data_IF_058652794632
#
_entry.id   IF_058652794632
#
_cell.length_a   1.000
_cell.length_b   1.000
_cell.length_c   1.000
_cell.angle_alpha   90.00
_cell.angle_beta   90.00
_cell.angle_gamma   90.00
#
_symmetry.space_group_name_H-M   'P 1'
#
loop_
_entity.id
_entity.type
_entity.pdbx_description
1 polymer ?
#
# COMPACT_ATOMS: atom_id res chain seq x y z
N UNK A 1 -18.49 6.09 -33.52
CA UNK A 1 -17.03 5.97 -33.48
C UNK A 1 -16.26 5.19 -34.11
N UNK A 2 -15.53 5.64 -35.15
CA UNK A 2 -14.64 5.01 -36.36
C UNK A 2 -13.40 4.27 -36.08
N UNK A 3 -13.83 2.85 -36.60
CA UNK A 3 -13.04 2.17 -36.84
C UNK A 3 -10.94 2.21 -36.86
N UNK A 4 -11.08 3.24 -37.45
CA UNK A 4 -9.64 4.03 -37.42
C UNK A 4 -9.47 4.66 -35.77
N UNK A 5 -10.54 4.53 -34.67
CA UNK A 5 -9.48 4.91 -33.46
C UNK A 5 -9.72 3.71 -32.66
N UNK A 6 -9.77 2.53 -33.00
CA UNK A 6 -9.71 1.27 -32.48
C UNK A 6 -8.11 0.57 -33.41
N UNK A 7 -8.24 0.61 -34.33
CA UNK A 7 -6.86 0.52 -35.11
C UNK A 7 -5.51 1.61 -34.73
N UNK A 8 -5.71 2.65 -34.37
CA UNK A 8 -4.74 3.24 -34.07
C UNK A 8 -4.18 2.73 -32.37
N UNK A 9 -5.22 2.36 -31.50
CA UNK A 9 -5.05 1.72 -30.18
C UNK A 9 -4.50 0.42 -30.53
N UNK A 10 -4.82 -0.05 -31.22
CA UNK A 10 -3.79 -1.73 -31.41
C UNK A 10 -2.27 -1.38 -32.27
N UNK A 11 -2.06 -0.35 -32.66
CA UNK A 11 -1.00 0.02 -33.37
C UNK A 11 0.17 0.03 -32.14
N UNK A 12 -0.14 1.25 -31.18
CA UNK A 12 0.59 1.56 -29.95
C UNK A 12 0.56 0.34 -28.93
N UNK A 13 -0.03 -1.05 -29.36
CA UNK A 13 0.42 -2.00 -28.16
C UNK A 13 1.16 -2.49 -28.50
N UNK A 14 1.77 -2.57 -30.10
CA UNK A 14 2.70 -3.60 -30.62
C UNK A 14 3.67 -3.38 -30.02
N UNK A 15 4.10 -1.52 -30.39
CA UNK A 15 5.54 -0.98 -30.18
C UNK A 15 6.11 -1.13 -28.57
N UNK A 16 5.73 -1.18 -27.53
CA UNK A 16 6.16 -1.36 -26.09
C UNK A 16 6.99 -2.97 -25.79
N UNK A 17 6.74 -4.02 -26.66
CA UNK A 17 7.56 -5.43 -26.72
C UNK A 17 8.82 -5.96 -26.99
N UNK A 18 9.33 -5.33 -27.41
CA UNK A 18 10.80 -5.49 -28.28
C UNK A 18 11.86 -4.50 -28.14
N UNK A 19 12.52 -5.08 -26.47
CA UNK A 19 13.69 -4.88 -25.74
C UNK A 19 13.56 -5.51 -24.74
N UNK A 20 14.16 -6.01 -23.61
CA UNK A 20 15.95 -7.18 -24.24
C UNK A 20 15.98 -8.19 -23.86
N UNK A 21 16.20 -8.69 -24.35
CA UNK A 21 16.86 -10.37 -24.51
C UNK A 21 18.16 -9.79 -24.95
N UNK A 22 19.20 -9.88 -24.08
CA UNK A 22 20.52 -10.08 -24.20
C UNK A 22 21.33 -10.78 -22.97
N UNK A 23 20.92 -12.23 -23.26
CA UNK A 23 21.94 -12.72 -22.11
C UNK A 23 23.23 -12.71 -22.54
N UNK A 24 24.46 -12.31 -21.89
CA UNK A 24 25.84 -12.59 -22.24
C UNK A 24 26.00 -14.61 -21.46
N UNK A 25 26.57 -14.82 -22.27
CA UNK A 25 26.75 -16.29 -22.08
C UNK A 25 28.00 -16.17 -21.80
N UNK A 26 28.77 -16.81 -20.22
CA UNK A 26 30.05 -16.61 -20.35
C UNK A 26 30.02 -17.49 -19.78
N UNK A 27 30.79 -18.83 -20.47
CA UNK A 27 31.85 -19.57 -20.21
C UNK A 27 33.12 -19.04 -20.02
N UNK A 28 33.71 -19.22 -18.63
CA UNK A 28 35.37 -19.75 -18.96
C UNK A 28 35.51 -20.56 -17.77
N UNK A 29 35.81 -21.35 -17.75
CA UNK A 29 36.66 -22.34 -16.73
C UNK A 29 38.32 -21.50 -16.70
N UNK A 30 38.18 -21.39 -15.39
CA UNK A 30 39.66 -21.30 -14.90
C UNK A 30 39.70 -21.49 -13.45
N UNK A 31 40.08 -22.56 -13.02
CA UNK A 31 40.72 -23.13 -11.96
C UNK A 31 41.83 -22.23 -11.27
N UNK A 32 41.87 -21.50 -9.89
CA UNK A 32 42.66 -21.47 -8.88
C UNK A 32 42.44 -21.50 -7.79
N UNK A 33 42.68 -22.70 -6.95
CA UNK A 33 42.69 -23.07 -5.26
C UNK A 33 42.59 -21.79 -4.56
N UNK A 34 41.85 -21.01 -3.50
CA UNK A 34 41.99 -20.84 -2.55
C UNK A 34 40.83 -20.77 -1.79
N UNK A 35 41.30 -22.04 -0.57
CA UNK A 35 40.15 -22.40 -0.04
C UNK A 35 40.14 -21.19 1.18
N UNK A 36 39.05 -20.32 1.11
CA UNK A 36 38.01 -19.65 1.77
C UNK A 36 36.89 -20.42 3.02
N UNK A 37 36.62 -20.26 3.88
CA UNK A 37 35.87 -21.26 4.49
C UNK A 37 34.41 -20.57 4.24
N UNK A 38 34.08 -20.85 3.13
CA UNK A 38 32.81 -20.56 2.01
C UNK A 38 31.61 -21.21 3.19
N UNK A 39 31.31 -21.84 3.67
CA UNK A 39 30.03 -22.60 4.20
C UNK A 39 29.27 -21.76 4.90
N UNK A 40 29.78 -20.19 5.50
CA UNK A 40 28.88 -18.96 6.13
C UNK A 40 28.31 -18.22 5.13
N UNK A 41 28.55 -18.16 4.01
CA UNK A 41 27.93 -17.24 3.20
C UNK A 41 26.37 -17.82 2.36
N UNK A 42 26.86 -19.21 1.86
CA UNK A 42 26.09 -20.16 1.46
C UNK A 42 24.66 -19.95 2.04
N UNK A 43 24.37 -20.38 3.36
CA UNK A 43 23.08 -20.59 4.32
C UNK A 43 22.84 -18.76 4.62
N UNK A 44 23.29 -18.18 4.22
CA UNK A 44 23.00 -16.63 4.62
C UNK A 44 21.92 -16.34 3.27
N UNK A 45 22.33 -16.92 2.18
CA UNK A 45 21.45 -16.39 1.16
C UNK A 45 19.71 -17.21 0.82
N UNK A 46 20.09 -18.52 1.35
CA UNK A 46 18.46 -19.11 1.06
C UNK A 46 18.02 -18.89 2.19
N UNK A 47 18.31 -18.16 3.75
CA UNK A 47 17.12 -17.31 4.60
C UNK A 47 16.15 -16.30 3.88
N UNK A 48 16.73 -15.12 2.84
CA UNK A 48 16.25 -14.53 2.43
C UNK A 48 15.53 -14.75 1.50
N UNK A 49 16.06 -15.56 0.39
CA UNK A 49 15.55 -15.87 -1.02
C UNK A 49 14.11 -16.40 -0.45
N UNK A 50 14.33 -17.92 0.52
CA UNK A 50 12.76 -18.44 0.52
C UNK A 50 11.99 -17.28 1.45
N UNK A 51 12.15 -16.41 1.89
CA UNK A 51 11.33 -14.90 2.29
C UNK A 51 10.93 -13.92 1.22
N UNK A 52 11.61 -14.32 0.08
CA UNK A 52 11.39 -13.45 -0.76
C UNK A 52 10.45 -14.31 -1.93
N UNK A 53 10.83 -15.54 -2.73
CA UNK A 53 9.75 -16.92 -2.62
C UNK A 53 8.20 -17.15 -1.71
N UNK A 54 8.25 -16.26 -0.67
CA UNK A 54 7.27 -16.80 0.17
C UNK A 54 6.30 -15.68 -0.04
N UNK A 55 7.19 -14.19 -0.28
CA UNK A 55 6.36 -12.83 -0.47
C UNK A 55 5.70 -13.29 -2.02
N UNK A 56 6.37 -13.73 -2.72
CA UNK A 56 5.96 -14.26 -4.48
C UNK A 56 4.72 -14.57 -4.19
N UNK A 57 4.63 -15.87 -3.67
CA UNK A 57 3.19 -16.73 -3.03
C UNK A 57 2.30 -15.78 -2.60
N UNK A 58 2.65 -14.84 -1.55
CA UNK A 58 1.26 -14.16 -1.48
C UNK A 58 0.68 -13.24 -1.93
N UNK A 59 1.57 -12.83 -2.95
CA UNK A 59 0.81 -12.11 -4.27
C UNK A 59 0.17 -12.57 -5.16
N UNK A 60 0.11 -14.11 -5.27
CA UNK A 60 -0.39 -14.83 -5.81
C UNK A 60 -1.59 -16.16 -5.59
N UNK A 61 -1.95 -15.37 -3.97
CA UNK A 61 -3.12 -15.57 -3.31
C UNK A 61 -4.36 -14.78 -3.76
N UNK A 62 -5.90 -15.43 -3.11
CA UNK A 62 -6.60 -15.01 -3.05
C UNK A 62 -6.78 -14.62 -1.81
N UNK A 63 -8.06 -13.86 -1.20
CA UNK A 63 -8.20 -13.13 0.00
C UNK A 63 -8.52 -14.05 0.58
N UNK A 64 -9.25 -15.42 0.26
CA UNK A 64 -9.56 -17.08 1.32
C UNK A 64 -8.22 -17.44 1.85
N UNK A 65 -7.61 -17.56 0.89
CA UNK A 65 -5.76 -18.22 1.29
C UNK A 65 -5.12 -17.32 1.75
N UNK A 66 -5.44 -16.18 1.58
CA UNK A 66 -4.19 -15.20 2.54
C UNK A 66 -4.98 -15.22 3.68
N UNK A 67 -6.12 -15.08 3.88
CA UNK A 67 -6.70 -15.30 5.06
C UNK A 67 -6.55 -16.73 6.09
N UNK A 68 -6.09 -17.86 5.54
CA UNK A 68 -5.81 -19.23 5.82
C UNK A 68 -4.43 -19.13 6.12
N UNK A 69 -3.83 -18.80 5.33
CA UNK A 69 -2.41 -18.41 5.25
C UNK A 69 -1.77 -17.52 6.53
N UNK A 70 -2.69 -16.35 7.28
CA UNK A 70 -2.59 -15.52 7.86
C UNK A 70 -2.32 -16.18 9.51
N UNK A 71 -4.00 -16.99 9.79
CA UNK A 71 -4.42 -17.78 10.52
C UNK A 71 -3.19 -18.92 10.74
N UNK A 72 -2.66 -19.54 10.13
CA UNK A 72 -2.04 -20.48 10.46
C UNK A 72 -0.44 -20.07 10.49
N UNK A 73 0.13 -18.85 10.22
CA UNK A 73 1.42 -18.28 10.61
C UNK A 73 1.38 -17.35 11.76
N UNK A 74 0.03 -17.06 12.13
CA UNK A 74 -0.16 -16.26 13.37
C UNK A 74 0.38 -17.32 14.51
N UNK A 75 -0.67 -18.50 14.09
CA UNK A 75 -0.43 -19.90 15.57
C UNK A 75 0.80 -20.16 15.39
N UNK A 76 1.26 -20.24 14.35
CA UNK A 76 2.79 -20.99 14.29
C UNK A 76 3.87 -20.18 14.61
N UNK A 77 3.70 -18.49 14.66
CA UNK A 77 4.75 -17.78 15.51
C UNK A 77 4.77 -17.76 16.98
N UNK A 78 3.02 -17.90 16.74
CA UNK A 78 2.71 -17.89 18.63
C UNK A 78 3.36 -19.19 19.59
N UNK A 79 3.70 -20.45 18.56
CA UNK A 79 4.07 -21.67 19.13
C UNK A 79 5.42 -21.95 19.36
N UNK A 80 6.22 -21.07 18.03
CA UNK A 80 7.61 -21.31 17.64
C UNK A 80 8.10 -19.87 17.03
N UNK A 81 8.51 -18.98 18.05
CA UNK A 81 8.84 -17.72 17.81
C UNK A 81 10.32 -17.68 16.95
N UNK A 82 10.57 -18.35 16.52
CA UNK A 82 11.74 -18.28 15.12
C UNK A 82 12.06 -17.20 14.54
N UNK A 83 12.74 -16.96 13.99
CA UNK A 83 13.35 -15.76 13.09
C UNK A 83 12.54 -15.96 11.76
N UNK A 84 11.99 -16.73 11.41
CA UNK A 84 11.47 -17.40 9.66
C UNK A 84 10.07 -16.95 10.24
N UNK A 85 9.74 -17.87 10.97
CA UNK A 85 8.07 -17.63 11.42
C UNK A 85 7.46 -16.20 11.36
N UNK A 86 8.78 -15.37 12.61
CA UNK A 86 8.71 -14.00 12.59
C UNK A 86 8.04 -13.05 11.84
N UNK A 87 9.62 -13.50 10.45
CA UNK A 87 9.47 -12.49 9.36
C UNK A 87 8.13 -12.86 8.65
N UNK A 88 7.66 -14.73 8.51
CA UNK A 88 6.58 -14.29 7.34
C UNK A 88 5.21 -13.87 8.23
N UNK A 89 5.02 -14.20 9.66
CA UNK A 89 4.08 -12.96 10.08
C UNK A 89 4.01 -11.92 9.89
N UNK A 90 5.57 -10.88 10.04
CA UNK A 90 5.67 -9.34 9.48
C UNK A 90 5.02 -9.40 8.00
N UNK A 91 5.45 -10.01 7.01
CA UNK A 91 5.53 -9.90 5.71
C UNK A 91 3.85 -9.64 5.61
N UNK A 92 3.12 -10.65 6.05
CA UNK A 92 1.91 -10.95 6.27
C UNK A 92 0.86 -9.91 6.33
N UNK A 93 1.27 -9.45 7.72
CA UNK A 93 0.34 -8.19 8.54
C UNK A 93 1.21 -6.93 7.87
N UNK A 94 1.96 -6.76 7.16
CA UNK A 94 3.24 -5.76 6.26
C UNK A 94 1.55 -5.29 5.17
N UNK A 95 1.32 -6.41 4.39
CA UNK A 95 0.48 -6.74 2.96
C UNK A 95 -0.83 -5.58 2.95
N UNK A 96 -0.62 -4.82 1.82
CA UNK A 96 -2.04 -3.59 1.51
C UNK A 96 -3.23 -4.49 1.42
N UNK A 97 -4.09 -3.61 1.55
CA UNK A 97 -5.88 -4.10 1.69
C UNK A 97 -6.15 -5.13 1.87
N UNK A 98 -5.55 -6.12 2.98
CA UNK A 98 -6.36 -7.30 3.68
C UNK A 98 -6.69 -6.51 5.07
N UNK A 99 -7.78 -7.64 5.96
CA UNK A 99 -8.44 -6.94 7.19
C UNK A 99 -7.27 -7.69 8.06
N UNK A 100 -6.16 -7.65 7.82
CA UNK A 100 -5.69 -8.57 9.25
C UNK A 100 -3.76 -7.11 8.75
N UNK A 101 -4.34 -6.57 8.04
CA UNK A 101 -2.82 -5.07 7.63
C UNK A 101 -2.74 -4.24 8.91
N UNK A 102 -1.75 -4.72 9.68
CA UNK A 102 -1.32 -4.01 10.99
C UNK A 102 0.08 -3.62 10.70
N UNK A 103 0.68 -2.33 10.40
CA UNK A 103 1.78 -2.07 10.46
C UNK A 103 2.35 -1.77 11.51
N UNK A 104 1.69 -1.02 12.46
CA UNK A 104 2.39 -0.77 14.09
C UNK A 104 2.71 -1.64 14.48
N UNK A 105 2.05 -3.22 14.25
CA UNK A 105 2.62 -4.59 15.11
C UNK A 105 4.06 -5.40 14.59
N UNK A 106 3.74 -4.62 13.08
CA UNK A 106 4.87 -5.26 12.47
C UNK A 106 6.17 -4.71 12.18
N UNK A 107 6.40 -3.25 12.69
CA UNK A 107 7.35 -2.05 12.89
C UNK A 107 7.56 -2.51 14.61
N UNK A 108 6.39 -2.97 15.41
CA UNK A 108 7.05 -3.23 16.85
C UNK A 108 7.62 -4.71 17.01
N UNK A 109 7.30 -5.95 15.79
CA UNK A 109 8.23 -6.84 16.06
C UNK A 109 9.42 -6.70 14.66
N UNK A 110 9.58 -5.63 14.05
CA UNK A 110 11.12 -5.20 13.77
C UNK A 110 11.86 -4.75 14.53
N UNK A 111 11.20 -3.70 14.97
CA UNK A 111 12.14 -3.32 16.30
C UNK A 111 12.64 -3.60 17.43
N UNK A 112 11.55 -4.13 17.96
CA UNK A 112 12.03 -4.98 19.07
C UNK A 112 12.37 -6.56 19.01
N UNK A 113 13.44 -7.28 18.21
CA UNK A 113 14.00 -8.01 17.40
C UNK A 113 14.88 -8.71 19.22
N UNK A 114 14.09 -9.93 18.69
CA UNK A 114 14.99 -10.73 19.66
C UNK A 114 16.52 -10.97 20.13
N UNK A 115 16.96 -10.89 20.97
CA UNK A 115 19.11 -10.80 21.10
C UNK A 115 19.77 -12.50 20.82
N UNK A 116 18.64 -13.12 21.33
CA UNK A 116 18.16 -14.50 21.18
C UNK A 116 18.40 -15.11 19.84
N UNK A 117 18.08 -14.47 18.65
CA UNK A 117 17.83 -14.91 17.22
C UNK A 117 19.11 -14.30 16.58
N UNK A 118 19.57 -15.29 16.23
CA UNK A 118 20.76 -14.74 14.58
C UNK A 118 20.03 -14.29 13.92
N UNK A 119 20.56 -13.24 13.02
CA UNK A 119 20.19 -12.71 11.74
C UNK A 119 21.38 -12.63 11.44
N UNK A 120 21.33 -12.92 9.68
CA UNK A 120 22.13 -12.88 8.73
C UNK A 120 22.39 -11.45 8.77
N UNK A 121 23.47 -10.55 7.81
CA UNK A 121 24.13 -9.78 7.40
C UNK A 121 22.66 -8.85 6.64
N UNK A 122 22.49 -9.91 5.21
CA UNK A 122 21.84 -9.61 4.57
C UNK A 122 20.02 -9.60 4.92
N UNK A 123 19.76 -10.50 6.13
CA UNK A 123 18.60 -10.13 6.65
C UNK A 123 18.56 -9.26 7.61
N UNK A 124 19.40 -8.70 8.16
CA UNK A 124 19.48 -7.70 8.75
C UNK A 124 19.43 -5.83 7.93
N UNK A 125 19.88 -6.14 6.76
CA UNK A 125 20.17 -5.03 5.76
C UNK A 125 18.49 -4.86 5.15
N UNK A 126 17.55 -6.07 4.91
CA UNK A 126 16.30 -6.31 4.24
C UNK A 126 15.37 -5.73 5.62
N UNK A 127 15.94 -6.28 7.22
CA UNK A 127 14.85 -5.33 7.91
C UNK A 127 15.09 -3.91 7.96
N UNK A 128 15.91 -3.59 7.73
CA UNK A 128 16.09 -1.94 7.60
C UNK A 128 15.52 -1.56 6.95
N UNK A 129 15.33 -2.17 5.46
CA UNK A 129 14.98 -1.74 4.61
C UNK A 129 13.05 -1.59 4.66
N UNK A 130 13.07 -2.97 4.92
CA UNK A 130 11.40 -2.91 5.47
C UNK A 130 10.79 -2.34 6.62
N UNK A 131 11.22 -1.46 7.76
CA UNK A 131 11.57 -0.71 8.47
C UNK A 131 11.30 0.93 7.97
N UNK A 132 11.90 0.99 7.19
CA UNK A 132 11.88 2.29 6.56
C UNK A 132 10.24 2.29 5.67
N UNK A 133 10.19 1.48 4.78
CA UNK A 133 9.30 1.41 3.92
C UNK A 133 7.84 1.13 4.77
N UNK A 134 7.56 0.74 5.82
CA UNK A 134 6.78 0.55 6.47
C UNK A 134 6.32 1.55 7.47
N UNK A 135 7.57 2.48 7.88
CA UNK A 135 7.48 3.76 8.46
C UNK A 135 7.15 4.99 7.61
N UNK A 136 7.32 4.88 6.08
CA UNK A 136 6.79 6.23 4.89
C UNK A 136 5.10 5.29 5.05
N UNK A 137 5.04 3.88 4.58
CA UNK A 137 3.75 3.85 4.79
C UNK A 137 2.82 4.11 5.82
N UNK A 138 3.14 4.18 7.12
CA UNK A 138 2.40 4.50 7.60
C UNK A 138 1.40 6.38 8.38
N UNK A 139 2.83 6.74 7.87
CA UNK A 139 2.66 8.37 7.55
C UNK A 139 2.37 8.64 6.55
N UNK A 140 2.43 7.76 4.74
CA UNK A 140 1.37 8.30 4.03
C UNK A 140 -0.20 7.83 4.10
N UNK A 141 -0.49 7.26 5.17
CA UNK A 141 -1.72 6.41 5.36
C UNK A 141 -2.62 7.55 6.67
N UNK A 142 -1.37 7.70 7.11
CA UNK A 142 -2.18 9.05 8.20
C UNK A 142 -2.61 10.35 7.42
N UNK A 143 -1.05 11.03 6.34
CA UNK A 143 -1.67 11.84 5.96
C UNK A 143 -2.66 12.01 4.98
N UNK A 144 -3.67 10.72 3.93
CA UNK A 144 -4.02 10.18 3.31
C UNK A 144 -5.21 10.45 4.46
N UNK A 145 -5.74 10.14 5.71
CA UNK A 145 -6.81 9.78 6.63
C UNK A 145 -7.03 11.61 6.91
N UNK A 146 -5.87 12.18 7.34
CA UNK A 146 -6.45 13.98 7.13
C UNK A 146 -6.75 14.47 6.36
N UNK A 147 -6.14 14.32 5.12
CA UNK A 147 -6.89 14.77 3.77
C UNK A 147 -7.80 14.55 3.92
N UNK A 148 -8.82 13.29 3.64
CA UNK A 148 -9.81 12.87 4.18
C UNK A 148 -10.64 13.74 4.50
N UNK A 149 -10.26 13.80 5.73
CA UNK A 149 -11.27 14.23 6.96
C UNK A 149 -11.13 15.71 6.61
N UNK A 150 -9.97 16.45 6.41
CA UNK A 150 -10.35 18.33 6.09
C UNK A 150 -11.34 18.10 4.59
N UNK A 151 -11.31 17.51 3.62
CA UNK A 151 -12.07 16.86 1.99
C UNK A 151 -13.19 17.39 2.62
N UNK A 152 -13.96 16.07 3.26
CA UNK A 152 -15.44 15.83 4.11
C UNK A 152 -15.51 17.08 4.81
N UNK A 153 -14.64 17.92 5.93
CA UNK A 153 -15.19 19.11 6.33
C UNK A 153 -15.49 20.19 6.05
N UNK A 154 -14.15 20.35 4.75
CA UNK A 154 -14.91 21.01 3.26
C UNK A 154 -15.84 21.14 2.71
N UNK A 155 -16.44 20.29 2.34
CA UNK A 155 -17.90 19.70 1.71
C UNK A 155 -18.81 20.47 2.29
N UNK A 156 -18.59 19.87 4.14
CA UNK A 156 -19.77 19.95 4.82
C UNK A 156 -19.81 21.42 4.77
N UNK A 157 -19.04 22.25 4.81
CA UNK A 157 -19.03 23.72 5.07
C UNK A 157 -19.58 24.42 3.77
N UNK A 158 -19.06 23.35 2.46
CA UNK A 158 -19.82 24.53 1.24
C UNK A 158 -21.31 23.88 1.37
N UNK A 159 -21.71 22.60 1.74
CA UNK A 159 -23.43 22.93 1.85
C UNK A 159 -24.12 23.92 2.84
N UNK A 160 -23.77 24.11 4.01
CA UNK A 160 -24.00 24.65 4.86
C UNK A 160 -24.14 26.41 4.42
N UNK A 161 -23.05 26.51 3.38
CA UNK A 161 -22.99 27.77 3.01
C UNK A 161 -23.75 27.84 1.41
N UNK A 162 -24.52 27.04 0.70
CA UNK A 162 -25.38 26.63 -0.27
C UNK A 162 -26.58 27.07 0.42
N UNK A 163 -27.07 26.48 1.39
CA UNK A 163 -28.16 26.54 2.52
C UNK A 163 -28.58 27.81 2.89
N UNK A 164 -27.20 28.67 3.37
CA UNK A 164 -27.62 29.78 3.97
C UNK A 164 -27.88 30.64 2.49
N UNK A 165 -27.05 30.43 1.32
CA UNK A 165 -26.98 31.31 0.04
C UNK A 165 -28.65 30.85 -0.37
N UNK A 166 -29.41 29.58 -0.63
CA UNK A 166 -30.58 29.57 -0.94
C UNK A 166 -31.71 30.19 0.03
N UNK A 167 -31.47 30.30 1.41
CA UNK A 167 -32.66 30.83 2.54
C UNK A 167 -32.17 32.67 2.39
N UNK A 168 -31.10 33.03 2.15
CA UNK A 168 -31.31 33.98 2.05
C UNK A 168 -32.03 35.22 0.12
N UNK A 169 -31.42 34.11 -1.00
CA UNK A 169 -32.42 34.32 -1.68
C UNK A 169 -33.79 34.10 -1.59
N UNK A 170 -34.30 33.29 -1.10
CA UNK A 170 -35.72 33.02 -0.73
C UNK A 170 -35.75 34.50 0.08
N UNK A 171 -35.39 35.25 1.00
CA UNK A 171 -35.77 36.12 1.91
C UNK A 171 -35.95 37.34 1.01
N UNK A 172 -34.93 37.48 0.38
CA UNK A 172 -34.67 39.20 -0.97
C UNK A 172 -35.87 38.31 -1.98
N UNK A 173 -36.21 37.49 -2.36
CA UNK A 173 -37.74 37.05 -3.34
C UNK A 173 -39.03 37.57 -2.58
N UNK A 174 -39.04 37.31 -1.20
CA UNK A 174 -40.31 37.48 -0.35
C UNK A 174 -40.55 39.22 -0.39
N UNK A 175 -39.18 39.78 0.06
CA UNK A 175 -39.23 41.21 0.14
C UNK A 175 -39.58 41.94 -1.47
N UNK A 176 -38.69 41.22 -2.70
CA UNK A 176 -39.64 41.92 -3.87
C UNK A 176 -40.68 41.46 -4.32
N UNK A 177 -41.28 40.55 -4.04
CA UNK A 177 -42.59 40.22 -4.26
C UNK A 177 -43.65 41.60 -3.35
N UNK A 178 -42.94 41.64 -2.28
CA UNK A 178 -44.11 42.71 -1.48
C UNK A 178 -43.70 43.89 -1.94
N UNK A 179 -42.74 44.24 -2.38
CA UNK A 179 -42.66 45.42 -3.08
C UNK A 179 -43.12 45.95 -4.36
N UNK A 180 -43.71 44.52 -5.06
CA UNK A 180 -44.29 44.47 -6.32
C UNK A 180 -45.76 44.62 -6.02
N UNK A 181 -46.55 44.33 -4.89
CA UNK A 181 -47.73 44.49 -4.59
C UNK A 181 -47.75 45.63 -3.76
N UNK A 182 -48.03 47.16 -4.95
CA UNK A 182 -48.62 48.12 -4.07
C UNK A 182 -49.90 48.04 -2.72
N UNK A 183 -49.66 49.03 -1.86
CA UNK A 183 -50.52 49.41 -0.82
C UNK A 183 -51.65 49.33 -1.32
N UNK A 184 -52.83 48.62 -1.76
CA UNK A 184 -54.05 48.64 -2.07
C UNK A 184 -54.62 48.24 -0.47
N UNK A 185 -54.51 49.60 0.17
CA UNK A 185 -55.68 50.11 1.39
C UNK A 185 -55.14 51.09 1.62
N UNK A 186 -55.15 52.49 1.21
CA UNK A 186 -55.27 53.61 1.79
C UNK A 186 -56.26 54.25 1.01
N UNK A 187 -57.84 54.44 0.94
CA UNK A 187 -58.81 55.05 0.45
C UNK A 187 -60.06 55.18 1.44
N UNK A 188 -60.87 56.09 2.63
CA UNK A 188 -61.28 56.12 3.85
C UNK A 188 -62.93 55.71 2.76
#
# INVERSE_FOLDING_TARGET
MSIVSKSLLLLIFSVVLIGCTITPTHQSSDSLNTQIPQQDELDQYHSLDELMLYYDQLQKKNATQLASEYNHTKKHFKNNPDAESRLKYILLISLPKTSFTNIQTALNLLNNWPQDITMSTNLANFRKLLISLLREQQIARTDARNLSQKLKASDEQAQALEEYAQTLKNRIDAIKNMEKQPIRRITP
#
